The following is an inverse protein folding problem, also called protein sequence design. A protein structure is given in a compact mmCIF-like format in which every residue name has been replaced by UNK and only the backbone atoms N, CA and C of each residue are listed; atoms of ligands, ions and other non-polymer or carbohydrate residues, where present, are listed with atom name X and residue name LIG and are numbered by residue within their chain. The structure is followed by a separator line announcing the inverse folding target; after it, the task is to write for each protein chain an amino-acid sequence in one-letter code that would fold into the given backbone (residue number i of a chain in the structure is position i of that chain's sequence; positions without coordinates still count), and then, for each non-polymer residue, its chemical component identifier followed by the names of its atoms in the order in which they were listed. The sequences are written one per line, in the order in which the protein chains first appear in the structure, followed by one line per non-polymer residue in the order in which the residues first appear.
data_IF_173520498863
#
_entry.id   IF_173520498863
#
_cell.length_a   1.000
_cell.length_b   1.000
_cell.length_c   1.000
_cell.angle_alpha   90.00
_cell.angle_beta   90.00
_cell.angle_gamma   90.00
#
_symmetry.space_group_name_H-M   'P 1'
#
loop_
_entity.id
_entity.type
_entity.pdbx_description
1 polymer ?
#
# COMPACT_ATOMS: atom_id res chain seq x y z
N UNK A 1 -5.74 -5.96 -10.16
CA UNK A 1 -4.72 -5.04 -9.98
C UNK A 1 -3.36 -5.30 -10.33
N UNK A 2 -2.96 -6.07 -11.53
CA UNK A 2 -1.13 -6.08 -11.66
C UNK A 2 -1.20 -5.44 -12.12
N UNK A 3 -1.82 -4.01 -12.93
CA UNK A 3 -1.57 -2.90 -14.30
C UNK A 3 -0.83 -1.71 -12.67
N UNK A 4 -0.87 -1.79 -11.70
CA UNK A 4 -0.67 -0.43 -11.34
C UNK A 4 0.37 -0.45 -10.56
N UNK A 5 0.46 -1.56 -10.06
CA UNK A 5 2.42 -1.90 -9.72
C UNK A 5 3.39 -1.41 -10.26
N UNK A 6 2.94 -1.94 -11.73
CA UNK A 6 4.36 -1.39 -13.05
C UNK A 6 4.08 -0.04 -13.10
N UNK A 7 3.32 0.93 -13.24
CA UNK A 7 3.02 2.17 -13.07
C UNK A 7 3.85 3.08 -12.01
N UNK A 8 3.75 2.04 -10.62
CA UNK A 8 3.99 3.09 -9.65
C UNK A 8 5.63 2.72 -9.55
N UNK A 9 6.24 2.02 -9.83
CA UNK A 9 7.46 0.67 -10.10
C UNK A 9 8.11 1.98 -11.61
N UNK A 10 7.96 2.68 -12.18
CA UNK A 10 8.65 3.06 -13.62
C UNK A 10 9.37 4.65 -13.30
N UNK A 11 10.52 4.77 -13.02
CA UNK A 11 11.43 6.21 -12.97
C UNK A 11 11.08 6.87 -14.17
N UNK A 12 10.76 8.02 -14.06
CA UNK A 12 10.32 8.81 -15.41
C UNK A 12 11.74 9.21 -15.71
N UNK A 13 12.09 8.80 -17.31
CA UNK A 13 12.48 9.06 -17.95
C UNK A 13 13.37 10.45 -18.04
N UNK A 14 14.84 10.75 -18.10
CA UNK A 14 15.25 12.19 -17.85
C UNK A 14 15.35 12.84 -19.92
N UNK A 15 15.19 13.50 -20.12
CA UNK A 15 14.81 14.44 -21.35
C UNK A 15 16.50 14.45 -21.17
N UNK A 16 17.08 13.67 -22.43
CA UNK A 16 18.48 13.60 -23.31
C UNK A 16 18.31 13.69 -25.13
N UNK A 17 18.80 15.02 -25.68
CA UNK A 17 18.73 15.64 -26.87
C UNK A 17 18.93 15.38 -27.93
N UNK A 18 18.56 13.83 -28.10
CA UNK A 18 18.33 13.08 -28.98
C UNK A 18 17.24 11.95 -29.41
N UNK A 19 16.13 12.98 -30.59
CA UNK A 19 14.91 12.50 -31.12
C UNK A 19 14.18 11.15 -30.00
N UNK A 20 15.17 9.75 -30.26
CA UNK A 20 14.21 8.78 -29.93
C UNK A 20 13.38 8.66 -28.68
N UNK A 21 13.49 9.71 -27.25
CA UNK A 21 13.15 9.53 -26.58
C UNK A 21 11.43 10.40 -26.24
N UNK A 22 10.90 10.86 -27.03
CA UNK A 22 9.80 11.13 -26.45
C UNK A 22 8.74 10.26 -26.94
N UNK A 23 8.63 9.58 -27.38
CA UNK A 23 7.20 8.32 -27.39
C UNK A 23 7.26 7.54 -26.08
N UNK A 24 8.86 7.29 -25.39
CA UNK A 24 8.86 6.74 -24.32
C UNK A 24 8.58 7.70 -23.04
N UNK A 25 8.92 8.69 -23.27
CA UNK A 25 8.42 9.55 -22.27
C UNK A 25 6.53 10.28 -22.74
N UNK A 26 5.95 10.15 -23.48
CA UNK A 26 4.60 10.10 -23.75
C UNK A 26 3.83 9.19 -23.07
N UNK A 27 4.64 7.63 -23.36
CA UNK A 27 4.25 6.57 -22.75
C UNK A 27 3.98 6.47 -21.59
N UNK A 28 5.50 7.10 -21.22
CA UNK A 28 5.17 6.70 -18.98
C UNK A 28 4.18 7.95 -18.77
N UNK A 29 4.11 9.12 -19.40
CA UNK A 29 3.45 10.03 -18.46
C UNK A 29 1.77 9.72 -19.25
N UNK A 30 1.19 8.87 -19.90
CA UNK A 30 -0.05 8.64 -20.32
C UNK A 30 -0.06 7.33 -18.67
N UNK A 31 0.70 6.13 -18.94
CA UNK A 31 0.98 5.39 -17.59
C UNK A 31 0.79 5.85 -16.75
N UNK A 32 1.77 7.50 -15.99
CA UNK A 32 1.12 7.91 -14.60
C UNK A 32 0.10 8.32 -14.42
N UNK A 33 -0.76 9.57 -15.78
CA UNK A 33 -2.41 9.66 -15.42
C UNK A 33 -2.74 8.58 -15.24
N UNK A 34 -3.06 7.74 -15.74
CA UNK A 34 -4.21 6.20 -15.38
C UNK A 34 -3.41 5.96 -14.00
N UNK A 35 -2.27 5.51 -14.10
CA UNK A 35 -2.18 5.24 -12.33
C UNK A 35 -2.86 6.02 -11.48
N UNK A 36 -2.49 7.26 -11.46
CA UNK A 36 -2.94 8.39 -10.81
C UNK A 36 -4.57 8.56 -10.67
N UNK A 37 -5.09 8.49 -11.77
CA UNK A 37 -6.58 8.50 -11.88
C UNK A 37 -7.08 7.30 -10.94
N UNK A 38 -6.50 5.85 -11.00
CA UNK A 38 -6.91 4.76 -10.13
C UNK A 38 -6.90 4.79 -9.03
N UNK A 39 -5.94 5.68 -8.18
CA UNK A 39 -5.41 5.85 -6.74
C UNK A 39 -6.74 7.09 -6.77
N UNK A 40 -6.79 7.92 -7.11
CA UNK A 40 -8.05 8.89 -6.99
C UNK A 40 -9.01 8.02 -6.78
N UNK A 41 -9.57 7.27 -7.79
CA UNK A 41 -11.14 6.68 -7.86
C UNK A 41 -11.24 5.75 -6.72
N UNK A 42 -9.90 5.24 -6.04
CA UNK A 42 -9.94 4.47 -4.91
C UNK A 42 -10.18 5.39 -3.61
N UNK A 43 -10.14 6.50 -3.14
CA UNK A 43 -10.31 7.23 -2.33
C UNK A 43 -11.65 7.86 -2.15
N UNK A 44 -11.94 8.22 -0.70
CA UNK A 44 -13.48 8.65 -0.67
C UNK A 44 -13.43 10.24 -1.07
N UNK A 45 -14.38 10.71 -1.20
CA UNK A 45 -14.16 12.11 -1.51
C UNK A 45 -13.55 13.07 -1.12
N UNK A 46 -13.49 12.79 0.22
CA UNK A 46 -12.82 13.68 1.64
C UNK A 46 -10.91 13.72 0.98
N UNK A 47 -10.76 12.61 0.50
CA UNK A 47 -8.94 12.28 0.36
C UNK A 47 -9.42 12.86 -0.91
N UNK A 48 -10.02 12.18 -1.63
CA UNK A 48 -10.10 13.00 -3.38
C UNK A 48 -9.86 14.90 -3.54
N UNK A 49 -10.66 15.10 -2.54
CA UNK A 49 -10.02 16.91 -2.52
C UNK A 49 -9.47 17.27 -2.12
N UNK A 50 -8.42 16.38 -1.30
CA UNK A 50 -6.87 17.03 -0.36
C UNK A 50 -5.72 16.23 -1.70
N UNK A 51 -6.48 15.34 -2.17
CA UNK A 51 -4.93 14.77 -2.93
C UNK A 51 -4.70 15.00 -4.36
N UNK A 52 -6.31 15.61 -5.16
CA UNK A 52 -6.36 15.55 -6.32
C UNK A 52 -5.79 17.04 -7.08
N UNK A 53 -4.67 17.10 -6.43
CA UNK A 53 -3.91 18.27 -7.42
C UNK A 53 -2.87 17.26 -8.52
N UNK A 54 -2.69 18.37 -9.34
CA UNK A 54 -1.96 17.64 -10.71
C UNK A 54 -0.60 17.84 -9.96
N UNK A 55 -0.06 18.15 -9.26
CA UNK A 55 1.46 18.14 -8.84
C UNK A 55 1.86 16.81 -8.48
N UNK A 56 0.83 15.98 -7.99
CA UNK A 56 1.21 14.68 -8.12
C UNK A 56 1.58 13.40 -8.82
N UNK A 57 2.68 12.81 -8.96
CA UNK A 57 2.82 11.95 -9.99
C UNK A 57 2.30 10.44 -9.22
N UNK A 58 1.33 9.23 -9.78
CA UNK A 58 1.27 8.14 -9.33
C UNK A 58 1.77 7.67 -8.41
N UNK A 59 3.04 7.84 -8.31
CA UNK A 59 4.04 6.98 -7.66
C UNK A 59 4.37 8.13 -6.08
N UNK A 60 4.66 9.40 -6.33
CA UNK A 60 4.48 10.51 -5.05
C UNK A 60 3.13 10.48 -4.48
N UNK A 61 1.68 9.83 -5.45
CA UNK A 61 0.89 10.09 -4.39
C UNK A 61 0.72 8.90 -3.58
N UNK A 62 1.16 7.96 -4.04
CA UNK A 62 1.27 6.95 -3.38
C UNK A 62 1.79 6.36 -2.10
N UNK A 63 2.98 6.70 -2.36
CA UNK A 63 4.09 6.90 -1.80
C UNK A 63 3.63 8.03 0.00
N UNK A 64 3.35 9.19 -0.65
CA UNK A 64 2.32 10.08 0.45
C UNK A 64 0.98 9.49 1.55
N UNK A 65 0.29 8.86 0.49
CA UNK A 65 -0.40 8.28 0.98
C UNK A 65 -0.45 6.93 1.87
N UNK A 66 0.69 6.33 1.68
CA UNK A 66 1.17 4.92 1.84
C UNK A 66 1.67 5.24 3.39
N UNK A 67 2.60 6.36 3.43
CA UNK A 67 3.64 7.25 4.31
C UNK A 67 2.35 7.76 5.45
N UNK A 68 1.29 7.98 5.38
CA UNK A 68 0.31 8.74 6.21
C UNK A 68 -0.46 7.93 6.51
N UNK A 69 -1.42 6.97 5.80
CA UNK A 69 -2.33 6.07 6.05
C UNK A 69 -1.80 4.71 6.45
N UNK A 70 -0.47 4.18 5.95
CA UNK A 70 -0.74 2.62 6.32
C UNK A 70 1.15 3.03 7.55
N UNK A 71 0.50 3.41 8.96
CA UNK A 71 1.44 3.68 9.16
C UNK A 71 1.91 1.85 9.93
N UNK A 72 2.94 2.02 10.60
CA UNK A 72 3.29 0.69 11.10
C UNK A 72 2.70 0.14 12.42
N UNK A 73 2.40 0.88 13.35
CA UNK A 73 0.82 0.51 14.02
C UNK A 73 -0.36 -0.21 13.52
N UNK A 74 -0.71 0.43 12.39
CA UNK A 74 -1.61 -0.32 11.47
C UNK A 74 -1.77 -1.63 11.09
N UNK A 75 -0.04 -1.59 10.70
CA UNK A 75 0.44 -2.66 10.14
C UNK A 75 0.39 -3.73 10.92
N UNK A 76 1.07 -3.43 12.38
CA UNK A 76 1.15 -4.20 13.56
C UNK A 76 -0.08 -5.26 13.85
N UNK A 77 -0.84 -3.90 13.96
CA UNK A 77 -2.22 -4.46 14.09
C UNK A 77 -2.83 -5.26 12.97
N UNK A 78 -3.15 -4.92 12.00
CA UNK A 78 -3.55 -5.69 10.70
C UNK A 78 -3.37 -7.31 11.03
N UNK A 79 -1.81 -7.32 11.15
CA UNK A 79 -0.77 -8.45 11.69
C UNK A 79 -1.30 -9.29 12.49
N UNK A 80 -1.76 -8.62 14.17
CA UNK A 80 -2.06 -9.44 14.86
C UNK A 80 -3.37 -9.96 14.74
N UNK A 81 -4.44 -9.08 13.91
CA UNK A 81 -5.88 -9.38 14.01
C UNK A 81 -5.95 -10.76 12.91
N UNK A 82 -5.20 -10.43 12.10
CA UNK A 82 -4.95 -11.98 10.90
C UNK A 82 -4.62 -13.59 11.61
N UNK A 83 -3.26 -12.85 12.72
CA UNK A 83 -2.76 -13.92 13.50
C UNK A 83 -4.00 -14.97 14.04
N UNK A 84 -4.45 -13.77 14.80
CA UNK A 84 -5.76 -14.28 15.73
C UNK A 84 -6.67 -14.82 14.72
N UNK A 85 -7.22 -14.69 14.04
CA UNK A 85 -8.24 -14.65 13.04
C UNK A 85 -7.64 -16.05 12.59
N UNK A 86 -6.34 -16.52 12.24
CA UNK A 86 -5.91 -17.76 11.70
C UNK A 86 -5.78 -18.48 12.85
N UNK A 87 -5.62 -18.50 13.83
CA UNK A 87 -5.19 -19.17 14.87
C UNK A 87 -6.26 -20.69 15.47
N UNK A 88 -5.29 -21.81 15.39
CA UNK A 88 -5.81 -22.83 15.28
C UNK A 88 -5.51 -23.94 16.10
N UNK A 89 -6.00 -24.21 17.50
CA UNK A 89 -5.45 -25.65 18.38
C UNK A 89 -4.99 -26.60 17.70
N UNK A 90 -4.12 -27.39 17.86
CA UNK A 90 -3.25 -28.52 17.57
C UNK A 90 -3.79 -29.60 18.68
N UNK A 91 -3.05 -31.01 18.26
CA UNK A 91 -3.85 -31.96 19.29
C UNK A 91 -2.21 -32.07 19.65
N UNK A 92 -1.69 -32.16 19.21
CA UNK A 92 0.27 -32.68 19.62
C UNK A 92 0.70 -31.58 20.90
N UNK A 93 0.12 -30.52 21.16
CA UNK A 93 0.36 -29.55 21.56
C UNK A 93 -0.16 -28.76 23.64
N UNK A 94 -0.17 -29.03 24.38
CA UNK A 94 -0.88 -28.79 25.25
C UNK A 94 -1.97 -27.64 25.35
N UNK A 95 -2.75 -27.64 26.05
CA UNK A 95 -3.76 -26.71 26.18
C UNK A 95 -2.84 -25.61 26.47
N UNK A 96 -2.68 -25.42 27.96
CA UNK A 96 -2.10 -24.14 28.68
C UNK A 96 -1.15 -23.63 27.38
N UNK A 97 0.02 -24.34 26.87
CA UNK A 97 0.84 -23.64 26.37
C UNK A 97 0.28 -22.79 25.01
N UNK A 98 -0.44 -23.42 24.50
CA UNK A 98 -1.66 -22.68 23.60
C UNK A 98 -2.58 -21.91 23.54
N UNK A 99 -3.12 -21.92 24.82
CA UNK A 99 -4.03 -21.05 25.78
C UNK A 99 -2.98 -19.65 26.08
N UNK A 100 -1.12 -19.70 25.84
CA UNK A 100 -0.47 -18.31 26.36
C UNK A 100 -0.34 -18.08 24.91
N UNK A 101 -0.27 -18.78 24.21
CA UNK A 101 0.15 -17.81 22.96
C UNK A 101 -1.15 -17.40 22.14
N UNK A 102 -2.20 -17.89 22.36
CA UNK A 102 -3.21 -16.87 22.29
C UNK A 102 -3.78 -15.35 22.66
N UNK A 103 -3.43 -15.73 23.92
CA UNK A 103 -3.20 -14.84 25.05
C UNK A 103 -2.22 -13.23 24.74
N UNK A 104 -1.02 -13.47 24.38
CA UNK A 104 -0.16 -12.81 23.64
C UNK A 104 -0.11 -12.28 22.05
N UNK A 105 -0.82 -12.99 21.48
CA UNK A 105 -1.43 -12.34 20.62
C UNK A 105 -2.80 -11.22 20.85
N UNK A 106 -3.82 -11.61 21.27
CA UNK A 106 -4.68 -10.72 22.41
C UNK A 106 -4.07 -9.52 23.32
N UNK A 107 -2.74 -9.53 23.69
CA UNK A 107 -2.56 -8.62 24.42
C UNK A 107 -1.58 -7.69 23.61
N UNK A 108 -1.02 -8.06 22.53
CA UNK A 108 -0.44 -7.20 20.98
C UNK A 108 -1.81 -7.12 20.27
N UNK A 109 -2.83 -7.45 20.72
CA UNK A 109 -4.08 -6.21 19.96
C UNK A 109 -3.94 -5.27 20.40
N UNK A 110 -4.39 -5.53 21.64
CA UNK A 110 -4.77 -4.11 22.94
C UNK A 110 -3.72 -3.31 23.01
N UNK A 111 -2.64 -3.14 22.50
CA UNK A 111 -1.32 -2.84 23.05
C UNK A 111 -0.66 -2.15 21.42
N UNK A 112 -1.42 -2.47 20.15
CA UNK A 112 -1.26 -2.39 19.24
C UNK A 112 -2.33 -0.83 18.77
#
# INVERSE_FOLDING_TARGET
MKGLVTVIQVTRPEPTDTDPKTAEITQWTERDQIGRGTILSALSNTLFNVYCSDSYTARSLWDELDRKYNTEEQGLEKYYVSKFMRYRMVEDRSVAEQTHEIINIEHALADA
#
